data_IF_071911569100
#
_entry.id   IF_071911569100
#
_cell.length_a   1.000
_cell.length_b   1.000
_cell.length_c   1.000
_cell.angle_alpha   90.00
_cell.angle_beta   90.00
_cell.angle_gamma   90.00
#
_symmetry.space_group_name_H-M   'P 1'
#
loop_
_entity.id
_entity.type
_entity.pdbx_description
1 polymer ?
#
# COMPACT_ATOMS: atom_id res chain seq x y z
N UNK A 1 -9.58 18.46 -21.64
CA UNK A 1 -9.56 17.55 -21.17
C UNK A 1 -8.54 17.11 -20.10
N UNK A 2 -8.40 17.33 -19.06
CA UNK A 2 -8.21 17.34 -17.30
C UNK A 2 -7.69 15.74 -17.77
N UNK A 3 -6.38 15.49 -17.60
CA UNK A 3 -5.82 14.15 -17.12
C UNK A 3 -6.32 13.71 -16.03
N UNK A 4 -7.24 12.60 -15.96
CA UNK A 4 -7.73 12.37 -14.87
C UNK A 4 -6.47 12.33 -13.09
N UNK A 5 -6.82 12.90 -12.61
CA UNK A 5 -5.26 13.54 -11.27
C UNK A 5 -5.66 12.56 -10.44
N UNK A 6 -4.49 11.78 -10.07
CA UNK A 6 -4.99 10.50 -9.10
C UNK A 6 -4.44 11.33 -7.70
N UNK A 7 -5.69 11.67 -6.95
CA UNK A 7 -5.98 12.39 -5.68
C UNK A 7 -5.52 11.32 -4.25
N UNK A 8 -5.66 10.10 -4.73
CA UNK A 8 -5.97 9.10 -3.78
C UNK A 8 -5.24 7.71 -4.01
N UNK A 9 -4.93 7.04 -3.40
CA UNK A 9 -4.91 5.32 -3.09
C UNK A 9 -6.24 4.80 -2.91
N UNK A 10 -6.22 3.96 -4.38
CA UNK A 10 -7.56 3.15 -3.77
C UNK A 10 -6.95 2.12 -2.90
N UNK A 11 -7.45 2.08 -1.55
CA UNK A 11 -7.30 0.92 -0.62
C UNK A 11 -8.66 0.07 -0.22
N UNK A 12 -8.14 -1.19 -0.78
CA UNK A 12 -9.55 -2.28 -0.77
C UNK A 12 -9.44 -3.41 0.46
N UNK A 13 -10.65 -3.33 1.28
CA UNK A 13 -10.10 -3.76 2.55
C UNK A 13 -11.23 -4.91 3.13
N UNK A 14 -11.36 -4.76 4.16
CA UNK A 14 -12.16 -6.20 5.25
C UNK A 14 -12.31 -6.10 6.55
N UNK A 15 -13.23 -6.07 7.31
CA UNK A 15 -13.31 -5.80 8.79
C UNK A 15 -12.74 -7.49 9.60
N UNK A 16 -11.77 -6.73 10.46
CA UNK A 16 -10.97 -8.28 11.09
C UNK A 16 -9.56 -8.57 10.19
N UNK A 17 -9.39 -7.55 9.20
CA UNK A 17 -8.00 -7.69 8.55
C UNK A 17 -6.76 -7.02 9.39
N UNK A 18 -6.17 -8.21 9.90
CA UNK A 18 -4.99 -7.36 10.80
C UNK A 18 -3.84 -6.72 10.12
N UNK A 19 -3.40 -7.30 8.42
CA UNK A 19 -2.54 -6.53 7.49
C UNK A 19 -3.48 -4.76 6.85
N UNK A 20 -4.44 -5.47 6.94
CA UNK A 20 -4.79 -4.41 6.55
C UNK A 20 -4.78 -3.30 6.98
N UNK A 21 -5.45 -3.07 8.58
CA UNK A 21 -5.07 -2.28 9.79
C UNK A 21 -3.57 -1.73 9.92
N UNK A 22 -2.70 -2.83 9.71
CA UNK A 22 -0.92 -1.98 9.51
C UNK A 22 -0.72 -1.03 8.44
N UNK A 23 -1.16 -1.59 7.26
CA UNK A 23 -0.97 -0.94 6.01
C UNK A 23 -1.64 0.37 6.17
N UNK A 24 -3.05 0.63 6.61
CA UNK A 24 -3.80 1.57 7.43
C UNK A 24 -2.82 2.84 7.53
N UNK A 25 -2.76 1.95 8.98
CA UNK A 25 -1.96 3.12 10.02
C UNK A 25 -0.75 3.40 9.64
N UNK A 26 0.09 2.45 8.50
CA UNK A 26 1.91 3.01 7.89
C UNK A 26 1.58 4.41 6.84
N UNK A 27 -0.28 3.76 6.03
CA UNK A 27 -0.09 5.05 5.29
C UNK A 27 -0.35 6.43 5.70
N UNK A 28 -1.83 6.04 6.73
CA UNK A 28 -2.12 7.40 7.33
C UNK A 28 -0.36 8.57 8.36
N UNK A 29 -0.16 7.93 8.79
CA UNK A 29 1.25 8.13 9.46
C UNK A 29 2.60 9.16 8.16
N UNK A 30 2.30 8.87 7.29
CA UNK A 30 2.98 9.00 6.41
C UNK A 30 1.78 10.30 5.06
N UNK A 31 0.75 10.67 5.49
CA UNK A 31 -0.01 11.44 4.93
C UNK A 31 -0.54 11.16 3.64
N UNK A 32 -0.45 10.06 3.50
CA UNK A 32 -0.87 9.36 2.08
C UNK A 32 -2.21 9.17 1.79
N UNK A 33 -3.25 9.86 1.17
CA UNK A 33 -4.65 9.47 1.07
C UNK A 33 -5.02 8.28 0.45
N UNK A 34 -6.23 8.14 1.10
CA UNK A 34 -6.61 7.15 0.85
C UNK A 34 -8.45 6.93 0.35
N UNK A 35 -8.29 6.33 -0.72
CA UNK A 35 -10.14 6.14 -0.92
C UNK A 35 -10.16 4.39 -0.21
N UNK A 36 -11.17 4.59 0.39
CA UNK A 36 -11.76 3.29 0.99
C UNK A 36 -11.93 2.18 0.47
N UNK A 37 -12.38 0.86 0.17
CA UNK A 37 -13.05 0.54 -0.59
C UNK A 37 -13.63 -1.15 0.18
N UNK A 38 -14.49 -1.24 0.93
CA UNK A 38 -14.49 -2.44 1.98
C UNK A 38 -15.39 -3.01 0.55
N UNK A 39 -14.93 -4.68 0.72
CA UNK A 39 -14.50 -5.90 -0.55
C UNK A 39 -16.11 -6.38 0.32
N UNK A 40 -16.79 -6.67 1.39
CA UNK A 40 -17.81 -7.32 2.19
C UNK A 40 -18.67 -6.07 1.35
N UNK A 41 -18.59 -5.13 1.35
CA UNK A 41 -20.18 -3.65 1.45
C UNK A 41 -19.94 -3.59 -0.17
N UNK A 42 -19.46 -3.86 -0.85
CA UNK A 42 -19.14 -3.44 -2.45
C UNK A 42 -18.80 -4.34 -3.18
N UNK A 43 -19.98 -4.95 -4.20
CA UNK A 43 -19.49 -6.41 -4.61
C UNK A 43 -18.42 -5.62 -6.23
N UNK A 44 -18.45 -4.29 -6.22
CA UNK A 44 -17.49 -4.38 -7.49
C UNK A 44 -16.09 -3.88 -6.98
N UNK A 45 -15.95 -3.49 -5.87
CA UNK A 45 -14.32 -3.60 -5.29
C UNK A 45 -14.32 -5.05 -4.90
N UNK A 46 -15.18 -6.08 -4.56
CA UNK A 46 -14.87 -7.58 -4.25
C UNK A 46 -14.76 -8.05 -5.95
N UNK A 47 -15.20 -7.77 -6.68
CA UNK A 47 -14.46 -8.31 -8.28
C UNK A 47 -13.61 -7.83 -8.85
N UNK A 48 -13.18 -6.40 -8.49
CA UNK A 48 -11.89 -5.95 -8.62
C UNK A 48 -10.51 -6.52 -7.97
N UNK A 49 -10.95 -6.69 -6.44
CA UNK A 49 -9.36 -7.63 -5.80
C UNK A 49 -9.68 -8.78 -6.57
N UNK A 50 -11.03 -9.91 -6.96
CA UNK A 50 -10.51 -11.14 -7.69
C UNK A 50 -9.66 -10.83 -9.09
N UNK A 51 -10.29 -9.44 -9.19
CA UNK A 51 -9.22 -9.86 -10.92
C UNK A 51 -7.50 -9.68 -10.74
N UNK A 52 -6.82 -8.97 -9.65
CA UNK A 52 -5.87 -8.59 -9.28
C UNK A 52 -5.32 -9.42 -8.67
N UNK A 53 -5.89 -10.59 -7.72
CA UNK A 53 -5.10 -11.38 -7.00
C UNK A 53 -5.85 -12.58 -7.53
N UNK A 54 -5.16 -13.37 -8.29
CA UNK A 54 -5.74 -14.55 -8.92
C UNK A 54 -7.05 -14.96 -8.85
N UNK A 55 -8.01 -14.40 -8.77
CA UNK A 55 -9.42 -15.01 -8.16
C UNK A 55 -10.14 -14.52 -6.67
N UNK A 56 -8.95 -14.71 -5.74
CA UNK A 56 -8.79 -14.56 -4.54
C UNK A 56 -9.65 -13.01 -4.11
N UNK A 57 -10.17 -13.27 -2.96
CA UNK A 57 -10.23 -11.76 -2.22
C UNK A 57 -9.32 -11.29 -1.52
N UNK A 58 -7.94 -11.13 -1.71
CA UNK A 58 -6.59 -11.11 -1.03
C UNK A 58 -7.13 -9.62 -0.26
N UNK A 59 -6.85 -8.85 0.72
CA UNK A 59 -6.42 -7.42 1.13
C UNK A 59 -5.46 -7.22 2.72
N UNK A 60 -4.82 -6.38 2.58
CA UNK A 60 -5.14 -5.39 1.39
C UNK A 60 -4.41 -5.28 0.07
N UNK A 61 -5.35 -4.80 -0.81
CA UNK A 61 -4.91 -4.68 -2.26
C UNK A 61 -5.09 -2.42 -2.23
N UNK A 62 -3.93 -2.60 -2.87
CA UNK A 62 -4.14 -1.37 -3.64
C UNK A 62 -4.01 -1.09 -4.79
N UNK A 63 -4.62 0.19 -5.10
CA UNK A 63 -4.04 0.57 -6.88
C UNK A 63 -3.98 1.92 -6.83
N UNK A 64 -2.45 2.10 -7.54
CA UNK A 64 -2.59 3.77 -7.95
C UNK A 64 -2.38 3.86 -9.62
N UNK A 65 -3.10 4.64 -10.08
CA UNK A 65 -3.07 4.80 -11.17
C UNK A 65 -3.55 3.77 -11.54
N UNK A 66 -2.57 3.19 -12.95
CA UNK A 66 -2.60 1.69 -13.48
C UNK A 66 -2.13 0.87 -12.86
N UNK A 67 -1.11 1.01 -11.64
CA UNK A 67 -0.52 0.17 -10.51
C UNK A 67 -1.46 -0.56 -9.31
N UNK A 68 -1.70 -2.14 -9.55
CA UNK A 68 -2.07 -2.85 -8.68
C UNK A 68 -1.09 -3.58 -7.81
N UNK A 69 -1.45 -3.95 -6.18
CA UNK A 69 -0.57 -4.63 -5.88
C UNK A 69 -1.76 -5.48 -4.71
N UNK A 70 -1.31 -6.42 -4.50
CA UNK A 70 -2.09 -7.40 -3.58
C UNK A 70 -0.72 -7.33 -2.40
N UNK A 71 -1.27 -7.26 -0.98
CA UNK A 71 -0.94 -7.28 0.39
C UNK A 71 0.82 -6.37 0.51
N UNK A 72 0.27 -5.37 0.11
CA UNK A 72 1.77 -4.32 -0.28
C UNK A 72 2.57 -3.56 0.83
N UNK A 73 3.25 -4.27 1.17
CA UNK A 73 4.38 -2.87 2.02
C UNK A 73 3.78 -1.41 1.68
N UNK A 74 4.40 -0.98 2.86
CA UNK A 74 4.02 0.62 2.66
C UNK A 74 4.82 0.88 1.03
N UNK A 75 6.91 0.55 1.42
CA UNK A 75 7.71 1.07 0.77
C UNK A 75 7.30 0.62 -0.84
N UNK A 76 6.12 0.03 -0.98
CA UNK A 76 5.96 -1.14 -2.99
C UNK A 76 4.76 0.15 -2.92
N UNK A 77 3.98 0.67 -1.70
CA UNK A 77 3.03 1.57 -2.21
C UNK A 77 3.58 3.18 -2.92
N UNK A 78 4.72 3.37 -1.83
CA UNK A 78 5.38 4.65 -2.35
C UNK A 78 6.57 4.57 -3.39
N UNK A 79 7.02 3.55 -3.74
CA UNK A 79 7.50 3.13 -5.17
C UNK A 79 6.54 3.25 -6.56
N UNK A 80 5.09 2.66 -5.87
CA UNK A 80 4.34 2.90 -7.26
C UNK A 80 3.73 4.45 -7.24
N UNK A 81 3.75 5.22 -6.23
CA UNK A 81 3.13 6.57 -5.97
C UNK A 81 3.97 7.70 -6.71
N UNK A 82 5.39 7.14 -6.60
CA UNK A 82 6.47 7.71 -7.37
C UNK A 82 6.56 7.85 -8.46
N UNK A 83 6.09 6.65 -9.27
CA UNK A 83 5.76 6.10 -10.75
C UNK A 83 4.44 6.88 -11.25
N UNK A 84 3.33 6.72 -10.47
CA UNK A 84 2.07 7.24 -10.89
C UNK A 84 1.64 8.24 -10.66
N UNK A 85 1.65 9.09 -9.01
CA UNK A 85 1.93 10.14 -9.09
C UNK A 85 2.35 10.60 -7.72
N UNK A 86 3.19 11.17 -8.52
CA UNK A 86 4.23 11.51 -7.67
C UNK A 86 4.37 12.62 -6.86
N UNK A 87 3.51 13.37 -6.86
CA UNK A 87 2.77 14.98 -5.97
C UNK A 87 2.11 14.03 -4.60
N UNK A 88 1.64 12.61 -4.70
CA UNK A 88 1.76 12.30 -3.28
C UNK A 88 2.49 11.64 -2.71
N UNK A 89 4.13 11.60 -2.83
CA UNK A 89 5.06 10.93 -2.13
C UNK A 89 4.90 11.61 -1.07
N UNK A 90 5.14 11.34 0.33
CA UNK A 90 5.56 12.33 1.21
C UNK A 90 7.13 12.84 1.58
N UNK A 91 7.23 13.80 1.98
CA UNK A 91 8.62 14.38 1.69
C UNK A 91 9.06 14.12 2.58
N UNK A 92 9.03 13.41 3.64
CA UNK A 92 9.45 12.34 4.16
C UNK A 92 9.55 11.33 4.93
N UNK A 93 9.38 10.47 3.71
CA UNK A 93 9.74 9.21 3.55
C UNK A 93 11.02 8.63 2.69
N UNK A 94 11.65 7.92 3.65
CA UNK A 94 13.02 7.49 3.30
C UNK A 94 12.82 5.80 3.10
N UNK A 95 13.28 5.36 1.82
CA UNK A 95 12.99 3.85 1.87
C UNK A 95 14.09 3.39 2.66
N UNK A 96 13.69 2.49 3.31
CA UNK A 96 14.49 1.24 4.19
C UNK A 96 15.72 1.01 2.81
N UNK A 97 17.02 1.30 3.77
CA UNK A 97 18.21 0.60 2.91
C UNK A 97 18.46 -1.05 3.02
N UNK A 98 18.78 -1.73 2.30
CA UNK A 98 19.18 -2.69 2.50
C UNK A 98 20.36 -3.23 3.05
N UNK A 99 20.60 -3.65 4.55
CA UNK A 99 21.37 -3.93 5.14
C UNK A 99 21.47 -3.20 6.33
N UNK A 100 20.24 -2.54 6.81
CA UNK A 100 20.35 -1.46 8.02
C UNK A 100 19.88 -2.94 9.50
N UNK A 101 19.45 -3.92 8.85
CA UNK A 101 19.09 -4.98 10.51
C UNK A 101 20.53 -5.87 10.25
N UNK A 102 21.47 -5.93 9.38
CA UNK A 102 22.78 -6.85 9.49
C UNK A 102 23.47 -6.33 10.43
N UNK A 103 23.84 -4.98 10.84
CA UNK A 103 24.04 -4.07 11.36
C UNK A 103 23.82 -4.15 13.20
N UNK A 104 22.91 -4.72 13.39
CA UNK A 104 22.07 -4.83 14.47
C UNK A 104 22.34 -6.29 15.62
N UNK A 105 22.34 -7.49 14.19
CA UNK A 105 22.42 -9.04 14.51
C UNK A 105 24.12 -9.08 14.84
N UNK A 106 25.07 -8.80 14.09
CA UNK A 106 26.24 -8.64 14.26
C UNK A 106 26.86 -8.29 15.70
N UNK A 107 26.36 -7.51 16.35
CA UNK A 107 26.68 -6.49 17.77
C UNK A 107 25.65 -7.39 18.98
N UNK A 108 24.77 -8.44 18.77
CA UNK A 108 23.84 -8.94 19.59
C UNK A 108 25.02 -10.58 19.95
N UNK A 109 26.08 -10.54 19.22
CA UNK A 109 26.12 -12.30 19.01
C UNK A 109 27.80 -12.64 19.28
N UNK A 110 28.18 -11.50 19.14
CA UNK A 110 29.77 -11.99 19.20
C UNK A 110 30.18 -10.18 20.27
N UNK A 111 30.99 -10.81 21.24
CA UNK A 111 32.09 -10.72 22.27
C UNK A 111 32.17 -11.65 23.32
#
# INVERSE_FOLDING_TARGET
MTADRIDAVEFYWRQGCGFCMSLHRKLERHGIPMAKHNIWEDPAAAAYVRSVANGNETVPTVRVGSAAMVNPSLDQVVEALRAEAPHLVPDDYEAPTPGAVSRLFDKLLGD
#
